data_IF_686016223684
#
_entry.id   IF_686016223684
#
_cell.length_a   1.000
_cell.length_b   1.000
_cell.length_c   1.000
_cell.angle_alpha   90.00
_cell.angle_beta   90.00
_cell.angle_gamma   90.00
#
_symmetry.space_group_name_H-M   'P 1'
#
loop_
_entity.id
_entity.type
_entity.pdbx_description
1 polymer ?
#
# COMPACT_ATOMS: atom_id res chain seq x y z
N UNK A 1 26.05 -9.22 -27.40
CA UNK A 1 24.90 -9.37 -27.88
C UNK A 1 24.22 -8.63 -27.76
N UNK A 2 22.76 -7.71 -28.27
CA UNK A 2 22.59 -6.56 -28.50
C UNK A 2 20.83 -7.09 -27.75
N UNK A 3 20.08 -6.37 -26.67
CA UNK A 3 19.03 -5.79 -26.27
C UNK A 3 18.63 -4.75 -27.22
N UNK A 4 18.25 -5.39 -28.25
CA UNK A 4 17.22 -4.42 -29.09
C UNK A 4 15.90 -3.73 -27.88
N UNK A 5 16.55 -2.90 -27.47
CA UNK A 5 15.07 -1.73 -26.71
C UNK A 5 14.15 -1.22 -27.88
N UNK A 6 13.37 -2.42 -27.78
CA UNK A 6 12.12 -2.10 -29.30
C UNK A 6 11.54 -0.49 -28.62
N UNK A 7 11.42 0.24 -29.31
CA UNK A 7 10.45 1.64 -29.71
C UNK A 7 9.02 1.25 -29.37
N UNK A 8 8.64 0.34 -28.15
CA UNK A 8 7.40 0.27 -27.73
C UNK A 8 6.66 1.58 -27.58
N UNK A 9 5.67 2.11 -28.56
CA UNK A 9 4.86 3.14 -28.34
C UNK A 9 3.78 2.31 -27.04
N UNK A 10 3.88 3.09 -25.75
CA UNK A 10 3.09 3.05 -24.07
C UNK A 10 2.43 4.34 -24.36
N UNK A 11 0.82 4.05 -23.42
CA UNK A 11 0.07 4.61 -24.04
C UNK A 11 -0.10 6.25 -23.36
N UNK A 12 -0.77 6.99 -24.29
CA UNK A 12 -1.32 8.49 -24.45
C UNK A 12 -2.52 8.40 -23.68
N UNK A 13 -3.21 9.58 -22.75
CA UNK A 13 -1.91 10.29 -21.85
C UNK A 13 -2.77 10.92 -20.39
N UNK A 14 -3.27 12.62 -20.25
CA UNK A 14 -3.37 13.49 -20.52
C UNK A 14 -2.57 14.53 -19.55
N UNK A 15 -2.44 15.46 -20.02
CA UNK A 15 -2.90 17.21 -18.97
C UNK A 15 -1.62 17.83 -18.37
N UNK A 16 -0.45 17.53 -18.94
CA UNK A 16 0.66 18.62 -18.15
C UNK A 16 1.40 19.48 -19.50
N UNK A 17 0.67 19.41 -21.09
CA UNK A 17 0.82 20.06 -21.53
C UNK A 17 2.81 20.23 -22.81
N UNK A 18 3.14 19.18 -21.47
CA UNK A 18 4.79 18.94 -21.94
C UNK A 18 5.18 17.66 -22.25
N UNK A 19 4.97 17.43 -23.84
CA UNK A 19 5.47 16.57 -24.56
C UNK A 19 7.46 16.20 -24.30
N UNK A 20 7.78 15.00 -22.56
CA UNK A 20 8.98 15.21 -22.03
C UNK A 20 9.59 13.34 -22.99
N UNK A 21 10.85 13.17 -22.65
CA UNK A 21 11.03 11.89 -22.79
C UNK A 21 11.29 11.12 -21.77
N UNK A 22 10.11 10.21 -21.15
CA UNK A 22 10.38 9.79 -19.72
C UNK A 22 11.34 8.72 -19.62
N UNK A 23 12.45 8.94 -18.53
CA UNK A 23 13.38 8.06 -17.78
C UNK A 23 12.88 6.84 -17.86
N UNK A 24 13.88 5.88 -17.66
CA UNK A 24 14.16 4.67 -17.19
C UNK A 24 12.78 4.59 -15.95
N UNK A 25 13.04 5.47 -14.56
CA UNK A 25 12.10 5.15 -13.62
C UNK A 25 10.89 6.09 -13.64
N UNK A 26 11.19 6.86 -14.34
CA UNK A 26 9.43 7.79 -14.46
C UNK A 26 8.63 6.97 -15.78
N UNK A 27 9.19 5.44 -16.30
CA UNK A 27 8.52 4.32 -16.99
C UNK A 27 8.40 3.18 -16.29
N UNK A 28 8.88 3.33 -15.09
CA UNK A 28 8.53 1.92 -14.09
C UNK A 28 7.47 2.20 -12.75
N UNK A 29 7.68 3.75 -12.82
CA UNK A 29 6.59 4.41 -12.04
C UNK A 29 5.11 4.48 -12.35
N UNK A 30 5.97 4.69 -14.15
CA UNK A 30 4.29 4.71 -14.79
C UNK A 30 3.41 2.97 -14.85
N UNK A 31 4.48 2.25 -15.05
CA UNK A 31 3.79 0.65 -15.42
C UNK A 31 3.51 0.42 -13.65
N UNK A 32 4.05 0.85 -12.47
CA UNK A 32 3.73 0.70 -11.23
C UNK A 32 2.30 0.96 -10.50
N UNK A 33 2.25 2.12 -11.84
CA UNK A 33 0.78 3.35 -11.29
C UNK A 33 -0.62 2.06 -11.18
N UNK A 34 -0.37 1.59 -11.55
CA UNK A 34 -1.41 0.74 -12.20
C UNK A 34 -1.82 -1.10 -11.97
N UNK A 35 -0.43 -1.23 -11.10
CA UNK A 35 -0.07 -2.59 -10.19
C UNK A 35 -0.68 -2.16 -8.74
N UNK A 36 -1.57 -3.45 -7.98
CA UNK A 36 -2.01 -3.02 -6.51
C UNK A 36 -0.83 -3.37 -5.72
N UNK A 37 -0.27 -2.49 -5.25
CA UNK A 37 0.73 -1.80 -4.35
C UNK A 37 0.26 -2.38 -2.82
N UNK A 38 -0.64 -3.33 -2.82
CA UNK A 38 -0.40 -4.02 -1.10
C UNK A 38 1.01 -4.29 -0.51
N UNK A 39 0.56 -4.02 1.05
CA UNK A 39 1.67 -4.21 1.85
C UNK A 39 1.79 -5.59 1.79
N UNK A 40 1.28 -6.51 1.25
CA UNK A 40 1.59 -8.18 1.19
C UNK A 40 2.46 -8.03 -0.35
N UNK A 41 2.31 -7.45 -0.92
CA UNK A 41 3.17 -7.21 -2.67
C UNK A 41 4.49 -6.75 -2.13
N UNK A 42 4.70 -5.70 -1.36
CA UNK A 42 5.78 -4.94 -0.84
C UNK A 42 6.36 -6.24 0.27
N UNK A 43 5.48 -6.69 0.76
CA UNK A 43 6.47 -7.45 1.52
C UNK A 43 7.21 -8.78 1.40
N UNK A 44 6.42 -9.31 0.24
CA UNK A 44 6.88 -10.64 -0.82
C UNK A 44 7.86 -9.96 -1.57
N UNK A 45 8.10 -8.83 -2.18
CA UNK A 45 9.43 -8.43 -2.75
C UNK A 45 10.46 -8.46 -2.10
N UNK A 46 10.12 -7.85 -0.55
CA UNK A 46 11.66 -8.04 0.12
C UNK A 46 11.34 -6.39 1.05
N UNK A 47 10.49 -5.49 0.70
CA UNK A 47 10.74 -3.92 0.83
C UNK A 47 9.86 -3.97 1.84
N UNK A 48 10.12 -2.89 2.71
CA UNK A 48 9.87 -2.41 3.95
C UNK A 48 9.09 -0.71 3.48
N UNK A 49 7.70 -1.03 3.86
CA UNK A 49 6.67 0.14 4.01
C UNK A 49 6.72 0.82 4.89
N UNK A 50 6.69 2.69 5.06
CA UNK A 50 6.52 3.22 6.46
C UNK A 50 5.21 2.87 7.05
N UNK A 51 4.27 2.18 6.20
CA UNK A 51 3.65 1.81 7.29
C UNK A 51 3.59 0.44 8.04
N UNK A 52 4.76 -0.43 7.86
CA UNK A 52 5.51 -1.51 8.40
C UNK A 52 6.21 -1.07 9.35
N UNK A 53 7.32 0.13 9.03
CA UNK A 53 7.85 0.98 10.45
C UNK A 53 6.99 1.51 11.37
N UNK A 54 5.62 1.86 10.92
CA UNK A 54 5.27 2.76 11.93
C UNK A 54 4.17 1.30 13.36
N UNK A 55 4.08 0.07 12.35
CA UNK A 55 3.58 -0.90 13.11
C UNK A 55 4.54 -1.67 13.38
N UNK A 56 5.86 -1.33 13.24
CA UNK A 56 6.84 -2.53 14.16
C UNK A 56 7.42 -2.17 15.22
N UNK A 57 7.02 -0.13 15.08
CA UNK A 57 7.63 0.57 16.28
C UNK A 57 6.46 0.72 17.25
N UNK A 58 5.03 0.30 17.07
CA UNK A 58 3.99 0.63 17.74
C UNK A 58 3.68 -0.87 18.45
N UNK A 59 4.26 -2.01 17.97
CA UNK A 59 3.85 -3.42 18.60
C UNK A 59 5.08 -3.77 19.45
N UNK A 60 6.21 -3.04 19.07
CA UNK A 60 7.88 -3.58 19.47
C UNK A 60 8.12 -4.88 19.00
N UNK A 61 8.10 -5.22 17.50
CA UNK A 61 8.45 -5.86 17.11
C UNK A 61 9.29 -5.49 15.62
N UNK A 62 10.48 -6.63 15.20
CA UNK A 62 11.18 -6.41 14.10
C UNK A 62 10.24 -6.18 12.63
N UNK A 63 10.61 -5.44 11.75
CA UNK A 63 10.43 -4.94 10.80
C UNK A 63 10.67 -6.19 9.94
N UNK A 64 11.66 -6.38 10.16
CA UNK A 64 12.42 -8.11 8.88
C UNK A 64 11.47 -9.10 9.28
N UNK A 65 10.40 -9.39 10.63
CA UNK A 65 9.75 -10.57 11.30
C UNK A 65 8.50 -9.74 11.25
N UNK A 66 7.98 -8.69 10.79
CA UNK A 66 6.73 -8.46 10.89
C UNK A 66 6.39 -8.60 9.40
N UNK A 67 7.44 -8.03 8.27
CA UNK A 67 6.99 -8.24 7.09
C UNK A 67 7.24 -9.33 6.37
N UNK A 68 8.08 -10.77 7.05
CA UNK A 68 7.64 -12.47 6.52
C UNK A 68 6.49 -12.21 7.19
N UNK A 69 5.88 -12.04 8.01
CA UNK A 69 4.25 -12.40 8.71
C UNK A 69 3.11 -11.81 8.00
N UNK A 70 3.58 -10.77 6.81
CA UNK A 70 2.49 -9.77 5.94
C UNK A 70 2.48 -10.88 5.08
N UNK A 71 3.72 -11.09 4.22
CA UNK A 71 4.56 -11.92 3.18
C UNK A 71 3.52 -13.28 3.36
N UNK A 72 3.98 -13.78 4.64
CA UNK A 72 2.76 -15.10 4.70
C UNK A 72 1.67 -15.20 4.98
N UNK A 73 0.75 -13.59 5.15
CA UNK A 73 -0.45 -13.72 4.91
C UNK A 73 -0.98 -13.80 6.44
N UNK A 74 0.14 -13.95 7.84
CA UNK A 74 -0.29 -14.05 8.99
C UNK A 74 -0.48 -12.76 9.86
N UNK A 75 -0.31 -11.60 9.35
CA UNK A 75 -0.51 -10.00 9.61
C UNK A 75 -0.84 -9.40 8.16
N UNK A 76 -1.99 -8.39 8.65
CA UNK A 76 -2.29 -7.58 7.22
C UNK A 76 -1.85 -6.05 8.28
N UNK A 77 -1.86 -5.06 7.56
CA UNK A 77 -1.71 -3.82 7.89
C UNK A 77 -2.91 -2.87 7.05
N UNK A 78 -4.09 -2.77 6.97
CA UNK A 78 -5.27 -1.96 6.45
C UNK A 78 -4.74 -0.15 6.64
N UNK A 79 -4.02 -0.53 5.18
CA UNK A 79 -3.75 1.13 4.74
C UNK A 79 -4.27 1.58 3.19
N UNK A 80 -5.73 1.59 2.80
CA UNK A 80 -5.87 1.99 1.52
C UNK A 80 -5.55 3.52 0.88
N UNK A 81 -4.71 3.39 -0.12
CA UNK A 81 -4.11 4.36 -0.54
C UNK A 81 -5.24 6.08 -0.51
N UNK A 82 -6.41 5.67 -0.85
CA UNK A 82 -7.72 6.68 -0.82
C UNK A 82 -7.67 7.29 0.47
N UNK A 83 -7.23 6.92 1.84
CA UNK A 83 -7.78 6.97 2.94
C UNK A 83 -6.60 7.27 3.82
N UNK A 84 -6.58 8.65 3.38
CA UNK A 84 -5.73 9.77 3.99
C UNK A 84 -5.63 9.97 5.82
N UNK A 85 -4.27 10.25 6.26
CA UNK A 85 -4.37 10.77 7.14
C UNK A 85 -4.90 9.72 8.46
N UNK A 86 -4.57 8.42 8.02
CA UNK A 86 -5.01 7.28 9.40
C UNK A 86 -3.94 6.74 9.43
N UNK A 87 -3.55 6.62 11.16
CA UNK A 87 -2.46 5.84 12.36
C UNK A 87 -2.76 4.34 11.18
N UNK A 88 -1.26 3.87 10.46
CA UNK A 88 -1.12 2.42 10.40
C UNK A 88 -1.60 1.67 11.67
N UNK A 89 -2.54 0.37 11.69
CA UNK A 89 -2.39 -0.91 12.43
C UNK A 89 -1.83 -2.01 12.16
N UNK A 90 -1.20 -2.79 12.48
CA UNK A 90 -0.86 -3.84 12.71
C UNK A 90 -2.20 -4.82 12.86
N UNK A 91 -2.88 -6.21 12.33
CA UNK A 91 -3.81 -6.83 12.98
C UNK A 91 -3.17 -8.56 12.35
N UNK A 92 -2.80 -9.47 13.32
CA UNK A 92 -2.45 -11.16 13.40
C UNK A 92 -2.09 -11.24 14.23
N UNK A 93 -1.19 -12.49 13.87
CA UNK A 93 -0.64 -13.64 14.98
C UNK A 93 0.44 -12.80 15.39
N UNK A 94 0.61 -12.69 16.72
CA UNK A 94 2.11 -12.36 17.43
C UNK A 94 1.68 -10.48 17.70
N UNK A 95 0.53 -9.94 17.32
CA UNK A 95 0.37 -8.58 18.15
C UNK A 95 -0.29 -8.62 18.87
N UNK A 96 -0.07 -7.37 19.51
CA UNK A 96 -1.49 -6.90 20.42
C UNK A 96 -2.25 -7.08 19.95
N UNK A 97 -3.48 -7.77 20.55
CA UNK A 97 -5.22 -7.80 20.22
C UNK A 97 -5.88 -6.51 20.00
N UNK A 98 -6.71 -6.78 18.98
CA UNK A 98 -7.33 -5.47 18.35
C UNK A 98 -8.94 -5.82 18.44
N UNK A 99 -9.54 -4.62 18.83
CA UNK A 99 -11.09 -5.12 18.82
C UNK A 99 -11.79 -3.84 17.45
N UNK A 100 -12.90 -3.83 16.88
CA UNK A 100 -13.52 -3.62 16.27
C UNK A 100 -14.93 -3.37 16.48
N UNK A 101 -15.27 -1.91 16.54
CA UNK A 101 -16.66 -1.65 16.48
C UNK A 101 -16.91 -1.21 15.29
N UNK A 102 -18.75 -1.61 14.82
CA UNK A 102 -19.39 -1.25 14.38
C UNK A 102 -20.26 0.02 14.48
N UNK A 103 -20.31 1.42 13.81
CA UNK A 103 -20.65 2.48 13.58
C UNK A 103 -21.68 3.09 12.63
N UNK A 104 -22.99 3.64 12.73
CA UNK A 104 -23.19 3.79 11.80
C UNK A 104 -24.98 3.84 11.96
N UNK A 105 -25.77 4.88 11.41
CA UNK A 105 -27.38 5.02 11.36
C UNK A 105 -27.74 3.80 10.31
N UNK A 106 -28.76 3.81 11.13
CA UNK A 106 -30.37 2.89 10.34
C UNK A 106 -31.51 3.61 9.96
N UNK A 107 -32.08 3.32 8.92
CA UNK A 107 -33.01 4.00 8.35
C UNK A 107 -33.95 4.26 8.93
N UNK A 108 -34.14 4.02 10.58
CA UNK A 108 -34.77 3.85 11.73
C UNK A 108 -34.49 5.59 12.23
N UNK A 109 -33.15 5.53 12.89
CA UNK A 109 -32.70 6.70 13.17
C UNK A 109 -31.10 6.99 12.11
N UNK A 110 -31.31 8.57 12.16
CA UNK A 110 -30.24 8.61 11.22
C UNK A 110 -30.07 10.57 11.90
N UNK A 111 -29.04 10.41 12.97
CA UNK A 111 -28.54 11.87 13.74
C UNK A 111 -26.99 11.75 12.86
N UNK A 112 -26.87 12.51 12.78
CA UNK A 112 -25.30 12.80 12.60
C UNK A 112 -24.19 13.33 13.43
N UNK A 113 -24.92 13.69 14.53
CA UNK A 113 -24.12 13.98 15.55
C UNK A 113 -23.50 13.22 16.88
N UNK A 114 -24.26 11.93 16.42
CA UNK A 114 -23.90 10.43 17.33
C UNK A 114 -22.81 9.84 17.23
#
# INVERSE_FOLDING_TARGET
MGLSLALGLIPSEPDSGRAHLWTADEIILWRRRGEEMTQRTEALEGRQTLEMEAVSREEGVSIEWLRERIGLGRIVIPANRNHQGVRPVGIGEGLRIKVNTNLGTSSDHVDLDE
#
